data_IF_217454587654
#
_entry.id   IF_217454587654
#
_cell.length_a   1.000
_cell.length_b   1.000
_cell.length_c   1.000
_cell.angle_alpha   90.00
_cell.angle_beta   90.00
_cell.angle_gamma   90.00
#
_symmetry.space_group_name_H-M   'P 1'
#
loop_
_entity.id
_entity.type
_entity.pdbx_description
1 polymer ?
#
# COMPACT_ATOMS: atom_id res chain seq x y z
N UNK A 1 1.05 -7.76 5.85
CA UNK A 1 0.75 -7.73 4.49
C UNK A 1 0.37 -6.18 4.74
N UNK A 2 0.48 -5.42 3.52
CA UNK A 2 0.73 -3.73 3.81
C UNK A 2 -0.37 -3.30 2.45
N UNK A 3 -1.37 -2.82 3.04
CA UNK A 3 -2.44 -1.97 1.99
C UNK A 3 -1.71 -0.65 1.69
N UNK A 4 -1.62 0.04 0.70
CA UNK A 4 -1.24 1.16 0.28
C UNK A 4 -2.83 1.80 -0.48
N UNK A 5 -3.22 3.00 0.04
CA UNK A 5 -4.38 2.78 -0.20
C UNK A 5 -4.54 3.98 -1.67
N UNK A 6 -5.18 3.78 -2.23
CA UNK A 6 -5.36 3.88 -3.93
C UNK A 6 -6.78 5.08 -3.60
N UNK A 7 -6.47 6.68 -3.54
CA UNK A 7 -7.44 7.52 -3.37
C UNK A 7 -8.03 8.50 -4.69
N UNK A 8 -7.32 8.03 -5.55
CA UNK A 8 -6.70 9.01 -6.84
C UNK A 8 -5.78 10.19 -6.93
N UNK A 9 -4.78 9.75 -6.39
CA UNK A 9 -3.83 11.15 -6.53
C UNK A 9 -2.66 10.21 -6.13
N UNK A 10 -1.76 11.11 -6.37
CA UNK A 10 -0.52 11.01 -6.02
C UNK A 10 0.49 9.70 -7.28
N UNK A 11 1.83 9.23 -6.85
CA UNK A 11 2.61 8.34 -7.58
C UNK A 11 2.64 7.61 -7.00
N UNK A 12 1.30 6.96 -6.95
CA UNK A 12 1.65 5.46 -6.48
C UNK A 12 2.31 4.09 -6.61
N UNK A 13 2.87 4.42 -7.67
CA UNK A 13 3.91 3.28 -8.22
C UNK A 13 5.57 3.79 -7.26
N UNK A 14 5.83 4.96 -7.47
CA UNK A 14 7.06 5.37 -6.64
C UNK A 14 6.92 5.00 -4.89
N UNK A 15 5.76 4.98 -4.30
CA UNK A 15 5.63 4.28 -3.09
C UNK A 15 5.37 3.10 -2.85
N UNK A 16 4.72 2.46 -4.12
CA UNK A 16 4.39 1.00 -3.72
C UNK A 16 5.90 0.33 -4.13
N UNK A 17 6.93 0.73 -5.18
CA UNK A 17 8.25 0.16 -5.50
C UNK A 17 8.97 0.94 -4.01
N UNK A 18 8.91 2.09 -3.38
CA UNK A 18 9.64 2.28 -1.97
C UNK A 18 9.45 1.00 -0.44
N UNK A 19 8.53 0.52 -0.95
CA UNK A 19 8.00 -0.35 0.32
C UNK A 19 8.37 -1.54 0.10
N UNK A 20 7.97 -1.94 -1.21
CA UNK A 20 8.52 -2.90 -1.65
C UNK A 20 10.12 -3.14 -1.64
N UNK A 21 10.70 -2.27 -1.40
CA UNK A 21 12.37 -2.20 -1.36
C UNK A 21 12.84 -2.11 0.11
N UNK A 22 12.10 -1.58 0.90
CA UNK A 22 12.21 -1.65 2.13
C UNK A 22 12.23 -2.82 3.25
N UNK A 23 11.02 -3.53 2.63
CA UNK A 23 10.27 -4.73 2.69
C UNK A 23 9.74 -5.49 1.65
N UNK A 24 10.94 -6.17 1.64
CA UNK A 24 10.82 -7.32 0.29
C UNK A 24 10.27 -8.36 0.61
N UNK A 25 10.22 -8.79 2.00
CA UNK A 25 9.73 -10.16 2.01
C UNK A 25 7.96 -10.04 2.97
N UNK A 26 7.89 -8.85 2.90
CA UNK A 26 6.54 -8.74 3.41
C UNK A 26 5.26 -7.92 2.00
N UNK A 27 4.15 -9.30 1.51
CA UNK A 27 3.68 -8.53 0.91
C UNK A 27 3.13 -6.95 0.94
N UNK A 28 2.94 -6.33 -0.19
CA UNK A 28 2.21 -5.34 -0.32
C UNK A 28 1.16 -5.06 -1.72
N UNK A 29 0.12 -4.12 -1.41
CA UNK A 29 -1.27 -4.02 -2.37
C UNK A 29 -1.32 -2.53 -2.24
N UNK A 30 -1.37 -1.61 -3.69
CA UNK A 30 -2.21 -0.73 -3.77
C UNK A 30 -3.31 -1.04 -4.00
N UNK A 31 -4.51 -0.55 -3.49
CA UNK A 31 -5.60 -1.10 -3.61
C UNK A 31 -6.92 -0.14 -2.92
N UNK A 32 -7.93 0.26 -3.23
CA UNK A 32 -9.16 0.69 -2.84
C UNK A 32 -9.85 -0.29 -1.84
N UNK A 33 -9.97 -1.21 -2.29
CA UNK A 33 -10.71 -1.84 -1.57
C UNK A 33 -10.94 -1.77 -0.05
N UNK A 34 -11.89 -1.44 0.33
CA UNK A 34 -12.23 -1.54 2.47
C UNK A 34 -12.03 -2.90 2.82
N UNK A 35 -12.46 -3.71 2.34
CA UNK A 35 -12.19 -4.82 2.88
C UNK A 35 -10.52 -5.70 2.94
N UNK A 36 -10.09 -4.93 1.84
CA UNK A 36 -8.72 -5.56 1.92
C UNK A 36 -7.83 -4.58 2.95
N UNK A 37 -8.18 -3.80 2.89
CA UNK A 37 -7.18 -2.11 3.86
C UNK A 37 -8.09 -2.51 5.15
N UNK A 38 -8.85 -3.53 5.82
CA UNK A 38 -9.63 -3.46 6.96
C UNK A 38 -8.46 -4.75 7.82
N UNK A 39 -8.41 -5.98 6.59
CA UNK A 39 -7.33 -7.02 6.85
C UNK A 39 -5.98 -6.83 6.84
N UNK A 40 -5.80 -5.65 6.13
CA UNK A 40 -4.01 -5.64 6.21
C UNK A 40 -3.56 -4.95 7.74
N UNK A 41 -2.33 -5.74 7.64
CA UNK A 41 -1.76 -5.87 9.13
C UNK A 41 -1.52 -3.77 9.37
N UNK A 42 -0.87 -3.36 7.93
CA UNK A 42 -0.32 -1.85 8.21
C UNK A 42 -0.97 -1.26 6.85
N UNK A 43 -1.27 0.04 7.09
CA UNK A 43 -1.70 1.17 5.68
C UNK A 43 -1.03 2.19 6.14
N UNK A 44 -0.71 2.12 4.36
CA UNK A 44 -0.16 3.58 4.05
C UNK A 44 -0.80 4.53 3.48
N UNK A 45 -0.90 5.70 4.34
CA UNK A 45 -2.39 6.65 3.21
C UNK A 45 -0.89 7.45 2.43
N UNK A 46 -0.41 7.48 1.48
CA UNK A 46 0.50 8.49 0.90
C UNK A 46 -0.50 10.08 0.63
N UNK A 47 0.18 11.10 0.73
CA UNK A 47 -0.33 12.14 1.20
C UNK A 47 0.31 12.72 -0.16
#
# INVERSE_FOLDING_TARGET
MIAIIDYGIGNLKSVHNAVRYIAPNTPSEVTSDPDFIHKADKVIFPG
#
